data_IF_910152314092
#
_entry.id   IF_910152314092
#
_cell.length_a   1.000
_cell.length_b   1.000
_cell.length_c   1.000
_cell.angle_alpha   90.00
_cell.angle_beta   90.00
_cell.angle_gamma   90.00
#
_symmetry.space_group_name_H-M   'P 1'
#
loop_
_entity.id
_entity.type
_entity.pdbx_description
1 polymer ?
#
# COMPACT_ATOMS: atom_id res chain seq x y z
N UNK A 1 0.56 4.84 10.18
CA UNK A 1 -0.42 5.32 10.58
C UNK A 1 -1.41 4.89 9.66
N UNK A 2 -2.45 4.22 9.49
CA UNK A 2 -3.62 3.72 8.42
C UNK A 2 -4.46 4.93 8.48
N UNK A 3 -4.71 4.96 7.30
CA UNK A 3 -6.12 5.61 6.04
C UNK A 3 -7.33 4.38 6.25
N UNK A 4 -8.33 4.48 7.19
CA UNK A 4 -9.45 3.80 6.61
C UNK A 4 -10.27 4.25 5.70
N UNK A 5 -10.96 3.82 5.22
CA UNK A 5 -12.68 4.04 4.02
C UNK A 5 -12.00 4.94 2.73
N UNK A 6 -11.19 4.01 2.16
CA UNK A 6 -10.69 4.64 0.86
C UNK A 6 -11.78 4.41 -0.46
N UNK A 7 -12.50 5.20 -0.56
CA UNK A 7 -13.36 4.76 -1.72
C UNK A 7 -12.55 4.32 -3.01
N UNK A 8 -13.26 3.43 -3.20
CA UNK A 8 -12.44 2.62 -4.77
C UNK A 8 -13.81 3.29 -5.97
N UNK A 9 -13.79 3.44 -6.95
CA UNK A 9 -14.41 3.41 -8.27
C UNK A 9 -14.47 1.80 -8.98
N UNK A 10 -15.74 1.18 -9.19
CA UNK A 10 -16.27 0.27 -9.10
C UNK A 10 -15.70 0.14 -10.84
N UNK A 11 -15.20 -1.06 -11.25
CA UNK A 11 -14.61 -1.78 -12.68
C UNK A 11 -16.01 -1.30 -13.24
N UNK A 12 -15.88 -0.88 -14.56
CA UNK A 12 -17.00 -1.13 -15.31
C UNK A 12 -16.94 -2.73 -15.64
N UNK A 13 -18.37 -3.39 -15.22
CA UNK A 13 -18.46 -4.90 -15.56
C UNK A 13 -18.68 -4.94 -16.65
N UNK A 14 -18.10 -5.29 -17.71
CA UNK A 14 -18.20 -6.44 -18.69
C UNK A 14 -18.93 -7.40 -18.59
N UNK A 15 -20.15 -8.11 -18.79
CA UNK A 15 -20.73 -8.64 -18.51
C UNK A 15 -20.61 -10.54 -19.04
N UNK A 16 -20.12 -10.95 -18.11
CA UNK A 16 -19.38 -12.18 -18.09
C UNK A 16 -17.67 -12.21 -17.28
N UNK A 17 -17.66 -12.24 -16.24
CA UNK A 17 -16.97 -12.83 -15.66
C UNK A 17 -16.27 -13.78 -15.11
N UNK A 18 -15.12 -14.81 -15.21
CA UNK A 18 -15.27 -16.16 -15.38
C UNK A 18 -14.09 -16.00 -14.05
N UNK A 19 -13.95 -16.60 -12.98
CA UNK A 19 -13.20 -17.53 -12.03
C UNK A 19 -11.71 -17.06 -11.87
N UNK A 20 -10.95 -17.08 -13.53
CA UNK A 20 -9.85 -16.23 -13.88
C UNK A 20 -9.69 -14.61 -13.51
N UNK A 21 -10.84 -14.27 -13.67
CA UNK A 21 -10.59 -12.73 -13.23
C UNK A 21 -11.06 -12.32 -11.49
N UNK A 22 -10.86 -13.04 -11.02
CA UNK A 22 -11.18 -13.05 -9.21
C UNK A 22 -9.56 -13.04 -8.73
N UNK A 23 -8.76 -13.08 -9.43
CA UNK A 23 -7.15 -13.74 -8.78
C UNK A 23 -6.78 -12.09 -8.85
N UNK A 24 -6.32 -12.06 -7.15
CA UNK A 24 -5.36 -10.62 -6.75
C UNK A 24 -4.41 -10.25 -7.65
N UNK A 25 -4.65 -9.31 -7.98
CA UNK A 25 -3.51 -8.65 -8.48
C UNK A 25 -3.10 -7.47 -7.56
N UNK A 26 -1.22 -8.04 -7.68
CA UNK A 26 -0.52 -7.04 -6.37
C UNK A 26 0.53 -6.40 -7.33
N UNK A 27 0.80 -5.01 -7.71
CA UNK A 27 1.50 -4.22 -8.15
C UNK A 27 2.54 -3.29 -7.42
N UNK A 28 3.57 -3.71 -7.45
CA UNK A 28 4.82 -2.96 -6.47
C UNK A 28 5.51 -1.64 -6.97
N UNK A 29 5.37 -1.13 -6.22
CA UNK A 29 6.04 -0.04 -6.92
C UNK A 29 7.03 -0.28 -5.30
N UNK A 30 8.59 0.22 -6.32
CA UNK A 30 9.62 0.37 -5.65
C UNK A 30 10.38 1.63 -5.28
N UNK A 31 10.54 1.99 -3.93
CA UNK A 31 11.22 3.55 -3.74
C UNK A 31 12.88 3.38 -4.07
N UNK A 32 13.10 4.07 -4.35
CA UNK A 32 14.54 4.85 -4.78
C UNK A 32 15.79 4.23 -4.35
N UNK A 33 15.17 4.18 -2.77
CA UNK A 33 15.99 3.35 -1.61
C UNK A 33 16.76 1.77 -2.10
N UNK A 34 15.48 1.18 -2.94
CA UNK A 34 15.73 -0.46 -3.69
C UNK A 34 17.29 -0.03 -4.72
N UNK A 35 16.95 1.29 -5.33
CA UNK A 35 18.17 1.33 -6.11
C UNK A 35 19.48 1.50 -6.03
N UNK A 36 19.59 1.94 -4.76
CA UNK A 36 20.35 2.91 -4.09
C UNK A 36 21.50 0.83 -3.15
N UNK A 37 20.55 0.33 -3.30
CA UNK A 37 21.17 -1.38 -2.70
C UNK A 37 22.11 -1.58 -3.28
N UNK A 38 23.37 -2.44 -2.61
CA UNK A 38 24.58 -2.88 -3.45
C UNK A 38 23.21 -3.80 -4.77
N UNK A 39 24.67 -3.83 -5.95
CA UNK A 39 23.90 -4.06 -6.78
C UNK A 39 23.21 -5.99 -7.12
N UNK A 40 23.76 -6.94 -6.45
CA UNK A 40 23.79 -8.06 -5.89
C UNK A 40 22.22 -8.16 -4.82
N UNK A 41 21.70 -7.22 -4.01
CA UNK A 41 20.74 -7.27 -3.43
C UNK A 41 19.78 -6.77 -4.04
N UNK A 42 20.06 -5.50 -4.94
CA UNK A 42 19.25 -5.01 -5.68
C UNK A 42 18.63 -6.33 -6.46
N UNK A 43 19.12 -6.56 -7.34
CA UNK A 43 18.82 -7.81 -8.25
C UNK A 43 18.06 -8.83 -7.65
N UNK A 44 18.57 -9.41 -6.23
CA UNK A 44 17.53 -10.19 -5.53
C UNK A 44 16.56 -9.58 -5.13
N UNK A 45 16.25 -8.58 -4.37
CA UNK A 45 14.76 -7.71 -3.67
C UNK A 45 14.26 -7.65 -5.59
N UNK A 46 14.42 -7.35 -6.42
CA UNK A 46 13.64 -6.41 -7.89
C UNK A 46 13.06 -7.69 -8.83
N UNK A 47 14.40 -9.11 -8.74
CA UNK A 47 14.29 -10.09 -10.30
C UNK A 47 13.84 -11.50 -9.11
N UNK A 48 13.74 -11.48 -7.78
CA UNK A 48 13.81 -13.00 -7.25
C UNK A 48 12.71 -12.77 -5.94
N UNK A 49 13.17 -12.05 -5.02
CA UNK A 49 12.22 -11.81 -3.77
C UNK A 49 10.83 -11.45 -4.10
N UNK A 50 10.19 -10.52 -4.86
CA UNK A 50 9.01 -9.88 -4.47
C UNK A 50 8.69 -10.55 -5.36
N UNK A 51 8.94 -10.41 -6.86
CA UNK A 51 8.14 -11.48 -7.99
C UNK A 51 8.01 -12.62 -7.29
N UNK A 52 8.44 -13.61 -6.63
CA UNK A 52 8.15 -14.53 -6.78
C UNK A 52 7.63 -14.96 -5.35
N UNK A 53 7.48 -14.35 -4.35
CA UNK A 53 6.77 -13.76 -3.52
C UNK A 53 5.16 -13.68 -3.81
N UNK A 54 4.98 -12.83 -4.63
CA UNK A 54 3.63 -12.10 -4.95
C UNK A 54 3.22 -13.10 -5.98
N UNK A 55 3.65 -13.39 -7.13
CA UNK A 55 3.47 -14.63 -8.14
C UNK A 55 2.77 -16.03 -7.21
N UNK A 56 3.44 -16.32 -6.40
CA UNK A 56 2.72 -17.26 -4.82
C UNK A 56 1.70 -16.80 -4.78
N UNK A 57 1.29 -15.82 -3.93
CA UNK A 57 0.25 -14.60 -3.12
C UNK A 57 -0.77 -15.07 -3.97
N UNK A 58 -0.90 -14.21 -5.56
CA UNK A 58 -1.55 -14.02 -6.58
C UNK A 58 -2.05 -14.69 -6.99
N UNK A 59 -1.28 -16.41 -6.99
CA UNK A 59 -2.14 -17.89 -7.50
C UNK A 59 -2.68 -18.49 -6.20
N UNK A 60 -2.75 -17.93 -4.96
CA UNK A 60 -3.24 -18.73 -3.95
C UNK A 60 -4.39 -17.52 -3.30
N UNK A 61 -4.39 -16.41 -3.57
CA UNK A 61 -5.48 -15.57 -3.27
C UNK A 61 -6.42 -15.29 -4.26
N UNK A 62 -7.73 -15.14 -4.30
CA UNK A 62 -8.74 -14.46 -5.13
C UNK A 62 -9.84 -13.19 -3.91
N UNK A 63 -9.55 -12.27 -4.72
CA UNK A 63 -10.32 -11.09 -4.28
C UNK A 63 -12.31 -11.39 -4.37
N UNK A 64 -13.14 -10.62 -3.86
CA UNK A 64 -14.34 -10.94 -3.93
C UNK A 64 -15.04 -9.85 -5.34
N UNK A 65 -14.41 -8.31 -5.28
CA UNK A 65 -14.54 -7.54 -6.80
C UNK A 65 -13.00 -6.75 -6.64
N UNK A 66 -13.30 -6.43 -8.25
CA UNK A 66 -11.82 -5.44 -8.70
C UNK A 66 -12.45 -4.54 -8.30
N UNK A 67 -11.47 -3.40 -8.34
CA UNK A 67 -11.70 -2.22 -8.43
C UNK A 67 -11.54 -1.50 -9.66
N UNK A 68 -11.68 -0.60 -10.26
CA UNK A 68 -11.30 0.30 -11.14
C UNK A 68 -9.43 1.01 -10.73
N UNK A 69 -9.08 2.27 -11.02
CA UNK A 69 -7.37 2.25 -10.83
C UNK A 69 -7.41 2.41 -9.21
N UNK A 70 -6.88 2.40 -8.93
CA UNK A 70 -6.27 2.30 -7.04
C UNK A 70 -6.00 3.83 -7.04
N UNK A 71 -6.52 4.68 -5.84
CA UNK A 71 -6.26 6.10 -6.36
C UNK A 71 -6.48 6.35 -4.35
N UNK A 72 -5.00 6.40 -3.83
CA UNK A 72 -5.08 6.71 -2.11
C UNK A 72 -5.42 7.57 -1.73
N UNK A 73 -6.26 7.88 -0.81
CA UNK A 73 -6.44 9.05 -0.29
C UNK A 73 -5.09 9.82 0.61
N UNK A 74 -5.40 10.90 0.53
CA UNK A 74 -4.14 12.37 1.23
C UNK A 74 -4.32 12.13 2.82
N UNK A 75 -3.23 11.75 3.38
CA UNK A 75 -3.05 12.00 4.92
C UNK A 75 -3.11 13.29 5.53
N UNK A 76 -4.13 14.32 6.80
CA UNK A 76 -4.45 14.93 7.10
C UNK A 76 -3.15 15.30 8.08
N UNK A 77 -2.99 16.72 8.10
CA UNK A 77 -1.97 17.42 8.79
C UNK A 77 -1.54 16.84 10.56
N UNK A 78 -3.21 16.80 11.02
CA UNK A 78 -3.93 17.02 12.13
C UNK A 78 -4.23 15.26 12.51
N UNK A 79 -4.33 14.49 12.04
CA UNK A 79 -4.94 13.39 11.77
C UNK A 79 -6.24 13.34 11.94
N UNK A 80 -7.00 14.17 12.21
CA UNK A 80 -8.49 14.30 12.14
C UNK A 80 -8.79 13.91 11.05
N UNK A 81 -10.10 12.93 11.22
CA UNK A 81 -10.64 13.04 9.52
C UNK A 81 -12.13 13.07 10.12
N UNK A 82 -12.95 13.83 9.49
CA UNK A 82 -14.30 13.97 9.38
C UNK A 82 -15.10 13.02 8.16
N UNK A 83 -16.41 12.93 8.40
CA UNK A 83 -17.28 12.19 7.85
C UNK A 83 -18.51 12.67 7.35
N UNK A 84 -18.94 12.99 5.75
CA UNK A 84 -20.03 13.49 5.39
C UNK A 84 -21.26 12.48 5.55
N UNK A 85 -22.28 13.11 5.68
CA UNK A 85 -23.56 11.91 5.36
C UNK A 85 -23.65 11.32 4.45
N UNK A 86 -24.13 10.52 3.75
CA UNK A 86 -24.14 10.20 1.98
C UNK A 86 -22.79 10.15 1.46
N UNK A 87 -21.74 10.35 1.92
CA UNK A 87 -20.14 10.25 0.47
C UNK A 87 -19.85 9.81 1.01
N UNK A 88 -19.08 8.70 0.15
CA UNK A 88 -17.89 7.73 1.11
C UNK A 88 -16.93 7.81 1.20
N UNK A 89 -16.46 9.50 0.85
CA UNK A 89 -15.12 9.73 1.14
C UNK A 89 -14.43 10.82 2.43
N UNK A 90 -13.65 10.26 3.40
CA UNK A 90 -13.14 11.31 4.63
C UNK A 90 -12.64 12.59 3.97
N UNK A 91 -12.96 13.52 4.91
CA UNK A 91 -12.22 15.16 4.86
C UNK A 91 -11.23 15.24 5.82
N UNK A 92 -10.46 15.74 5.71
CA UNK A 92 -9.22 15.82 6.68
C UNK A 92 -9.78 17.55 7.13
N UNK A 93 -9.65 17.45 8.50
CA UNK A 93 -9.98 18.67 9.41
C UNK A 93 -8.72 19.82 8.98
N UNK A 94 -9.26 21.10 8.48
CA UNK A 94 -8.19 22.46 7.83
C UNK A 94 -7.55 21.88 6.65
N UNK A 95 -6.51 21.20 6.86
CA UNK A 95 -5.77 20.90 5.53
C UNK A 95 -5.35 19.22 5.51
N UNK A 96 -4.60 18.42 4.23
CA UNK A 96 -4.22 17.50 3.90
C UNK A 96 -2.71 17.81 4.21
N UNK A 97 -1.91 17.00 4.42
CA UNK A 97 -0.31 16.90 4.52
C UNK A 97 0.04 17.05 3.56
N UNK A 98 1.46 17.96 3.11
CA UNK A 98 1.93 18.09 1.64
C UNK A 98 2.59 16.70 1.51
N UNK A 99 3.01 15.84 2.00
CA UNK A 99 3.58 15.20 1.89
C UNK A 99 2.46 13.30 2.69
N UNK A 100 1.94 12.40 1.68
CA UNK A 100 1.18 11.22 2.09
C UNK A 100 2.33 10.24 2.27
N UNK A 101 2.19 9.40 3.21
CA UNK A 101 3.00 8.21 3.58
C UNK A 101 2.35 6.85 3.62
N UNK A 102 2.89 5.86 2.92
CA UNK A 102 3.04 4.35 3.36
C UNK A 102 3.92 3.73 3.86
N UNK A 103 3.89 3.73 5.34
CA UNK A 103 5.25 3.53 6.12
C UNK A 103 6.01 4.25 5.60
N UNK A 104 7.35 3.65 5.51
CA UNK A 104 8.63 4.61 5.39
C UNK A 104 9.05 5.27 4.17
N UNK A 105 7.79 4.57 3.25
CA UNK A 105 7.48 5.93 1.52
C UNK A 105 7.10 6.17 1.55
N UNK A 106 7.25 7.41 0.80
CA UNK A 106 6.30 8.64 -0.04
C UNK A 106 5.49 8.16 -0.90
N UNK A 107 4.23 7.93 -0.96
CA UNK A 107 3.52 7.98 -1.94
C UNK A 107 4.13 8.37 -3.38
N UNK A 108 3.84 8.53 -4.39
CA UNK A 108 3.93 9.45 -5.58
C UNK A 108 2.06 10.31 -5.43
N UNK A 109 2.28 11.46 -5.85
CA UNK A 109 1.42 12.62 -6.13
C UNK A 109 0.31 11.64 -7.46
N UNK A 110 1.12 11.18 -8.53
CA UNK A 110 -0.13 10.36 -9.41
C UNK A 110 -1.02 9.46 -9.20
N UNK A 111 -0.57 8.51 -8.17
CA UNK A 111 -0.89 7.69 -7.05
C UNK A 111 -2.68 7.88 -5.88
N UNK A 112 -2.25 9.82 -5.92
CA UNK A 112 -3.40 10.11 -4.81
C UNK A 112 -4.73 10.96 -5.42
N UNK A 113 -5.39 10.85 -4.44
CA UNK A 113 -6.79 11.65 -4.85
C UNK A 113 -6.48 13.20 -4.63
N UNK A 114 -7.31 13.73 -5.19
CA UNK A 114 -7.26 15.14 -4.59
C UNK A 114 -7.87 15.67 -3.37
N UNK A 115 -6.94 16.37 -2.80
CA UNK A 115 -7.38 16.49 -1.33
C UNK A 115 -8.88 16.91 -1.00
N UNK A 116 -9.34 16.27 0.09
CA UNK A 116 -10.57 16.70 0.62
C UNK A 116 -10.53 17.17 1.99
N UNK A 117 -11.12 18.67 2.00
CA UNK A 117 -10.68 19.05 3.37
C UNK A 117 -12.17 19.76 3.89
N UNK A 118 -12.99 19.69 5.08
CA UNK A 118 -13.74 21.15 5.94
C UNK A 118 -13.21 22.04 6.43
N UNK A 119 -13.68 22.79 7.12
CA UNK A 119 -13.27 23.93 7.30
C UNK A 119 -13.03 23.00 8.95
N UNK A 120 -12.79 24.07 9.92
CA UNK A 120 -12.36 23.54 11.53
C UNK A 120 -13.92 23.65 12.08
N UNK A 121 -14.87 24.38 10.92
CA UNK A 121 -16.23 24.29 12.06
C UNK A 121 -17.22 22.60 11.17
N UNK A 122 -15.90 21.91 10.37
CA UNK A 122 -16.98 20.65 10.02
C UNK A 122 -17.78 21.25 8.54
N UNK A 123 -18.35 22.29 8.82
CA UNK A 123 -19.16 22.69 8.08
C UNK A 123 -19.61 23.03 6.21
N UNK A 124 -17.87 23.41 5.99
CA UNK A 124 -17.88 23.54 4.51
C UNK A 124 -17.35 22.74 4.32
N UNK A 125 -17.25 21.21 3.38
CA UNK A 125 -16.11 20.41 3.04
C UNK A 125 -16.22 20.46 1.71
N UNK A 126 -14.91 20.21 0.97
CA UNK A 126 -14.84 19.94 -0.46
C UNK A 126 -13.51 19.87 -0.91
N UNK A 127 -13.38 19.54 -1.98
CA UNK A 127 -11.76 19.37 -3.13
C UNK A 127 -10.96 20.65 -2.65
N UNK A 128 -9.98 20.32 -2.27
CA UNK A 128 -8.80 21.53 -2.38
C UNK A 128 -7.56 20.90 -3.24
N UNK A 129 -6.56 22.24 -3.84
CA UNK A 129 -5.30 21.27 -4.58
C UNK A 129 -5.98 20.73 -5.83
N UNK A 130 -4.82 19.85 -6.44
CA UNK A 130 -4.70 19.34 -7.92
C UNK A 130 -5.38 18.26 -7.57
N UNK A 131 -6.28 18.01 -8.97
CA UNK A 131 -7.13 16.97 -9.17
C UNK A 131 -6.70 15.49 -9.27
N UNK A 132 -7.67 14.44 -9.13
CA UNK A 132 -7.11 12.89 -8.66
C UNK A 132 -5.86 12.80 -9.68
N UNK A 133 -4.78 11.89 -9.10
CA UNK A 133 -3.96 11.41 -10.33
C UNK A 133 -4.46 10.38 -11.33
N UNK A 134 -3.88 9.77 -11.67
CA UNK A 134 -4.33 8.46 -12.83
C UNK A 134 -4.54 7.20 -11.91
N UNK A 135 -3.78 7.59 -10.66
CA UNK A 135 -3.96 6.44 -9.87
C UNK A 135 -3.06 4.90 -10.41
N UNK A 136 -3.08 3.87 -9.71
CA UNK A 136 -2.82 2.89 -10.10
C UNK A 136 -3.93 1.85 -10.66
N UNK A 137 -3.51 1.69 -12.18
CA UNK A 137 -4.47 0.50 -13.30
C UNK A 137 -4.10 -0.66 -12.62
N UNK A 138 -5.10 -1.47 -12.91
CA UNK A 138 -5.27 -3.50 -13.04
C UNK A 138 -4.53 -3.44 -11.66
N UNK A 139 -4.59 -2.69 -10.57
CA UNK A 139 -4.21 -3.63 -9.06
C UNK A 139 -5.05 -3.58 -8.23
N UNK A 140 -5.86 -4.03 -7.51
CA UNK A 140 -6.57 -4.68 -6.19
C UNK A 140 -5.21 -4.02 -5.23
N UNK A 141 -4.41 -4.15 -4.94
CA UNK A 141 -3.28 -4.16 -4.00
C UNK A 141 -2.16 -3.39 -4.44
N UNK A 142 -1.60 -2.44 -3.70
CA UNK A 142 -0.34 -1.49 -4.23
C UNK A 142 0.55 -1.45 -3.00
N UNK A 143 1.32 -2.26 -3.59
CA UNK A 143 2.83 -2.70 -2.49
C UNK A 143 3.50 -1.86 -2.27
N UNK A 144 3.85 -0.59 -1.79
CA UNK A 144 5.47 0.13 -1.81
C UNK A 144 6.28 -0.58 -0.98
N UNK A 145 7.64 -0.89 -1.76
CA UNK A 145 8.99 -1.83 -1.20
C UNK A 145 9.69 -0.44 -0.94
N UNK A 146 10.74 -0.80 0.14
CA UNK A 146 11.88 0.19 0.37
C UNK A 146 13.02 -1.07 1.01
N UNK A 147 14.00 -0.50 0.75
CA UNK A 147 15.41 -0.59 2.13
C UNK A 147 15.70 0.44 2.25
N UNK A 148 14.89 1.13 3.58
CA UNK A 148 15.70 2.01 4.14
C UNK A 148 16.17 1.54 5.73
N UNK A 149 16.98 2.14 6.16
CA UNK A 149 17.71 1.82 7.24
C UNK A 149 16.60 2.63 8.25
N UNK A 150 15.69 2.59 8.85
CA UNK A 150 15.17 2.81 9.91
C UNK A 150 15.44 2.76 11.35
N UNK A 151 14.31 3.68 12.61
CA UNK A 151 14.45 3.23 13.86
C UNK A 151 14.72 1.50 14.09
N UNK A 152 13.27 0.80 13.35
CA UNK A 152 13.02 -0.46 13.45
C UNK A 152 14.12 -1.40 12.87
N UNK A 153 14.94 -0.96 12.03
CA UNK A 153 15.41 -1.91 11.63
C UNK A 153 17.20 -1.69 12.50
N UNK A 154 16.69 -0.78 13.72
CA UNK A 154 17.69 -0.91 14.78
C UNK A 154 17.38 -2.16 16.14
N UNK A 155 16.48 -2.27 15.87
CA UNK A 155 16.29 -3.53 16.78
C UNK A 155 16.46 -4.55 16.15
N UNK A 156 16.32 -5.69 17.39
CA UNK A 156 17.61 -6.91 17.74
C UNK A 156 16.62 -7.89 16.50
N UNK A 157 16.66 -8.55 15.49
CA UNK A 157 16.39 -9.57 14.57
C UNK A 157 15.42 -9.16 13.42
N UNK A 158 15.28 -8.26 13.15
CA UNK A 158 14.03 -7.08 12.54
C UNK A 158 14.91 -7.10 11.01
N UNK A 159 14.18 -8.48 10.29
CA UNK A 159 14.85 -8.63 8.87
C UNK A 159 14.28 -7.41 7.81
N UNK A 160 12.76 -7.45 8.08
CA UNK A 160 11.91 -6.99 7.12
C UNK A 160 10.74 -6.46 7.90
N UNK A 161 9.93 -5.45 7.66
CA UNK A 161 8.70 -5.54 8.33
C UNK A 161 7.77 -4.79 7.49
N UNK A 162 6.43 -5.08 7.58
CA UNK A 162 5.33 -4.83 6.55
C UNK A 162 3.91 -4.27 7.22
N UNK A 163 3.08 -4.05 6.66
CA UNK A 163 1.43 -3.53 7.32
C UNK A 163 0.96 -2.86 5.88
N UNK A 164 -0.69 -2.76 6.14
CA UNK A 164 -1.33 -1.63 5.35
C UNK A 164 -1.12 -0.63 5.42
N UNK A 165 -1.75 0.22 4.93
CA UNK A 165 -1.43 1.82 4.84
C UNK A 165 -2.67 2.32 4.70
N UNK A 166 -3.78 1.59 3.57
CA UNK A 166 -4.71 2.19 3.85
C UNK A 166 -5.80 0.94 3.09
N UNK A 167 -6.88 1.30 3.80
CA UNK A 167 -8.25 0.24 3.71
C UNK A 167 -9.61 0.84 2.87
N UNK A 168 -10.13 0.20 2.12
CA UNK A 168 -10.97 0.36 1.81
C UNK A 168 -12.72 0.87 2.09
N UNK A 169 -13.42 1.51 1.75
CA UNK A 169 -14.58 1.82 2.12
C UNK A 169 -15.92 0.51 2.59
N UNK A 170 -15.84 -0.25 1.19
CA UNK A 170 -16.76 -0.96 1.57
C UNK A 170 -16.39 -2.16 2.41
N UNK A 171 -15.56 -2.99 1.89
CA UNK A 171 -15.68 -4.06 3.09
C UNK A 171 -13.68 -4.40 3.91
N UNK A 172 -13.67 -2.78 4.09
CA UNK A 172 -12.45 -2.41 5.06
C UNK A 172 -11.06 -3.12 4.42
N UNK A 173 -10.76 -4.02 3.04
CA UNK A 173 -9.84 -4.48 2.39
C UNK A 173 -8.49 -3.81 2.36
N UNK A 174 -7.04 -3.90 2.82
CA UNK A 174 -6.10 -3.40 2.66
C UNK A 174 -6.34 -2.95 0.84
N UNK A 175 -5.92 -2.07 0.49
CA UNK A 175 -5.88 -1.73 -1.01
C UNK A 175 -4.55 -0.90 -0.99
N UNK A 176 -3.49 -0.73 -0.16
CA UNK A 176 -1.97 -0.42 -0.16
C UNK A 176 -1.70 -1.09 1.15
N UNK A 177 -0.38 -1.02 0.52
CA UNK A 177 0.71 -1.59 2.34
C UNK A 177 1.79 -1.41 1.42
N UNK A 178 2.81 -1.39 2.57
CA UNK A 178 4.66 -1.24 2.37
C UNK A 178 4.65 -2.41 2.87
N UNK A 179 6.29 -3.27 2.64
CA UNK A 179 6.88 -3.56 2.97
C UNK A 179 8.86 -3.21 3.01
N UNK A 180 9.53 -3.01 3.56
CA UNK A 180 10.38 -2.66 3.93
C UNK A 180 11.12 -3.73 4.35
N UNK A 181 12.47 -3.83 3.41
CA UNK A 181 13.83 -4.63 4.03
C UNK A 181 15.00 -4.11 4.35
N UNK A 182 14.91 -4.07 5.78
CA UNK A 182 16.53 -3.83 6.48
C UNK A 182 17.68 -4.01 5.90
N UNK A 183 18.53 -2.88 5.54
CA UNK A 183 19.53 -3.15 3.83
C UNK A 183 21.07 -3.73 4.59
N UNK A 184 21.31 -3.74 6.16
CA UNK A 184 21.95 -4.73 6.93
C UNK A 184 21.52 -6.35 7.08
N UNK A 185 20.21 -6.64 6.71
CA UNK A 185 19.60 -7.97 6.93
C UNK A 185 19.30 -8.77 5.83
N UNK A 186 19.49 -8.09 4.44
CA UNK A 186 19.73 -8.34 3.07
C UNK A 186 20.47 -9.33 2.80
N UNK A 187 20.89 -10.74 3.00
CA UNK A 187 21.46 -11.50 2.69
C UNK A 187 21.46 -12.18 1.14
N UNK A 188 22.76 -11.91 0.14
CA UNK A 188 22.71 -12.39 -0.92
C UNK A 188 22.91 -13.75 -1.19
N UNK A 189 23.45 -14.36 0.07
CA UNK A 189 24.13 -15.87 -0.23
C UNK A 189 22.52 -16.97 -1.00
N UNK A 190 23.13 -18.02 -1.70
CA UNK A 190 22.10 -18.89 -2.18
C UNK A 190 21.50 -19.88 -1.03
N UNK A 191 22.24 -19.78 0.15
CA UNK A 191 21.93 -20.66 1.39
C UNK A 191 20.56 -19.97 1.91
N UNK A 192 20.83 -18.54 1.88
CA UNK A 192 19.95 -17.59 2.90
C UNK A 192 18.60 -17.30 2.01
N UNK A 193 18.62 -17.99 0.50
CA UNK A 193 17.32 -17.31 -0.12
C UNK A 193 15.90 -17.86 0.14
N UNK A 194 16.00 -18.83 0.61
CA UNK A 194 14.19 -19.38 1.00
C UNK A 194 13.96 -19.01 2.36
N UNK A 195 15.24 -18.73 3.37
CA UNK A 195 14.80 -18.18 4.50
C UNK A 195 14.44 -16.72 3.96
N UNK A 196 15.31 -15.62 3.26
CA UNK A 196 14.55 -14.39 3.05
C UNK A 196 12.97 -14.46 2.12
N UNK A 197 13.19 -15.55 1.25
CA UNK A 197 11.82 -15.37 0.08
C UNK A 197 10.75 -15.88 1.21
N UNK A 198 11.09 -16.94 2.48
CA UNK A 198 10.06 -16.88 2.98
C UNK A 198 9.50 -15.80 4.14
N UNK A 199 10.42 -14.84 4.46
CA UNK A 199 10.38 -13.44 5.45
C UNK A 199 9.77 -12.93 4.00
N UNK A 200 9.35 -12.62 3.29
CA UNK A 200 9.07 -11.50 2.31
C UNK A 200 7.60 -11.42 2.21
N UNK A 201 7.44 -12.79 1.69
CA UNK A 201 6.48 -13.75 1.89
C UNK A 201 5.11 -13.41 3.08
N UNK A 202 5.71 -13.56 4.07
CA UNK A 202 4.73 -12.98 5.62
C UNK A 202 5.06 -11.76 5.68
N UNK A 203 6.06 -11.27 5.44
CA UNK A 203 5.47 -9.70 5.76
C UNK A 203 4.27 -8.91 4.33
N UNK A 204 4.58 -9.46 3.40
CA UNK A 204 3.34 -9.51 2.71
C UNK A 204 2.04 -9.83 2.72
N UNK A 205 2.04 -10.77 3.69
CA UNK A 205 0.89 -11.38 3.85
C UNK A 205 0.41 -10.15 5.12
N UNK A 206 1.11 -9.97 5.74
CA UNK A 206 0.85 -8.88 6.99
C UNK A 206 0.35 -7.81 6.90
N UNK A 207 0.65 -7.23 5.08
CA UNK A 207 0.32 -6.16 4.37
C UNK A 207 -1.14 -6.15 3.57
N UNK A 208 -0.97 -7.52 3.54
CA UNK A 208 -2.46 -8.05 2.32
C UNK A 208 -3.77 -8.37 3.61
N UNK A 209 -3.01 -8.40 5.26
CA UNK A 209 -4.29 -8.81 5.79
C UNK A 209 -4.66 -8.04 6.54
N UNK A 210 -6.05 -7.18 7.14
CA UNK A 210 -6.59 -6.34 7.75
C UNK A 210 -6.95 -6.73 9.10
N UNK A 211 -5.95 -7.52 10.25
CA UNK A 211 -6.62 -7.90 11.30
C UNK A 211 -5.94 -6.80 12.56
N UNK A 212 -7.11 -6.81 13.52
CA UNK A 212 -6.53 -6.41 14.96
C UNK A 212 -5.59 -7.39 15.66
N UNK A 213 -5.70 -8.74 15.21
CA UNK A 213 -5.02 -9.84 16.49
C UNK A 213 -3.63 -10.43 16.03
N UNK A 214 -2.51 -9.49 14.58
CA UNK A 214 -1.37 -9.69 14.90
C UNK A 214 -0.07 -8.97 14.86
N UNK A 215 -0.99 -8.13 16.27
CA UNK A 215 0.22 -7.48 17.02
C UNK A 215 0.19 -8.14 18.92
#
# INVERSE_FOLDING_TARGET
>A
QVVHQVYLKPERLTKRSSSSELQLKIKIIYDYSVDRLPADQRRLVKDKLFPQAIDYLQRALSVRHRAGPVLLSRQCVTNQYLRKRDDPHRYCQGACAQVTRCGPVVVPQHHLQQCKVCSESGRSCGPSGPPDGPGVEGADFVLYVSGLTTERCGQENIVAYAAYCQLEAELDRPIAGYANLCPAMISSQPQDFEGMLSTVKHEIIHALVATSALF
#
